data_IF_335025282240
#
_entry.id   IF_335025282240
#
_cell.length_a   1.000
_cell.length_b   1.000
_cell.length_c   1.000
_cell.angle_alpha   90.00
_cell.angle_beta   90.00
_cell.angle_gamma   90.00
#
_symmetry.space_group_name_H-M   'P 1'
#
loop_
_entity.id
_entity.type
_entity.pdbx_description
1 polymer ?
#
# COMPACT_ATOMS: atom_id res chain seq x y z
N UNK A 1 -12.24 -10.50 19.02
CA UNK A 1 -12.17 -10.44 17.63
C UNK A 1 -12.23 -8.38 17.43
N UNK A 2 -11.36 -8.90 16.09
CA UNK A 2 -11.83 -7.62 15.72
C UNK A 2 -13.35 -6.88 15.09
N UNK A 3 -13.60 -5.68 15.01
CA UNK A 3 -14.68 -5.20 14.80
C UNK A 3 -14.22 -4.67 13.47
N UNK A 4 -14.41 -5.44 12.14
CA UNK A 4 -14.09 -5.07 10.87
C UNK A 4 -14.41 -3.67 10.73
N UNK A 5 -15.99 -3.40 10.67
CA UNK A 5 -16.68 -2.19 10.66
C UNK A 5 -16.83 -0.89 10.32
N UNK A 6 -14.97 -0.50 12.32
CA UNK A 6 -14.47 0.69 11.85
C UNK A 6 -13.93 1.17 10.77
N UNK A 7 -13.63 0.10 10.06
CA UNK A 7 -12.56 1.02 9.12
C UNK A 7 -13.81 1.72 7.80
N UNK A 8 -15.04 1.42 8.24
CA UNK A 8 -16.36 2.32 6.98
C UNK A 8 -16.21 3.81 7.71
N UNK A 9 -15.47 4.25 8.84
CA UNK A 9 -15.43 5.58 9.62
C UNK A 9 -14.45 5.94 8.50
N UNK A 10 -13.45 5.48 7.52
CA UNK A 10 -12.51 6.29 6.42
C UNK A 10 -12.64 5.98 5.27
N UNK A 11 -14.14 5.84 4.98
CA UNK A 11 -14.85 5.28 3.75
C UNK A 11 -13.83 6.36 2.52
N UNK A 12 -13.90 7.39 2.75
CA UNK A 12 -13.45 8.38 1.66
C UNK A 12 -11.73 8.01 1.52
N UNK A 13 -11.26 8.23 2.42
CA UNK A 13 -9.77 7.62 2.76
C UNK A 13 -9.46 5.98 2.05
N UNK A 14 -10.35 5.17 2.07
CA UNK A 14 -10.13 3.77 1.43
C UNK A 14 -10.50 3.72 0.34
N UNK A 15 -11.44 4.71 -0.36
CA UNK A 15 -11.62 5.35 -1.62
C UNK A 15 -10.55 5.49 -2.68
N UNK A 16 -10.01 5.94 -1.79
CA UNK A 16 -8.42 6.29 -2.51
C UNK A 16 -7.49 5.80 -2.73
N UNK A 17 -7.46 5.07 -1.78
CA UNK A 17 -6.28 3.72 -1.59
C UNK A 17 -6.51 2.98 -2.49
N UNK A 18 -8.19 2.54 -3.09
CA UNK A 18 -8.19 1.78 -3.96
C UNK A 18 -7.97 2.13 -5.17
N UNK A 19 -8.15 3.52 -5.30
CA UNK A 19 -7.51 3.72 -7.00
C UNK A 19 -6.08 3.48 -6.75
N UNK A 20 -5.11 3.83 -5.78
CA UNK A 20 -3.34 2.94 -5.86
C UNK A 20 -3.41 2.16 -6.75
N UNK A 21 -4.32 0.89 -5.91
CA UNK A 21 -4.71 -0.15 -5.94
C UNK A 21 -4.55 -0.58 -7.18
N UNK A 22 -5.68 0.20 -8.31
CA UNK A 22 -6.29 0.39 -9.86
C UNK A 22 -5.14 0.80 -10.58
N UNK A 23 -4.96 1.74 -9.98
CA UNK A 23 -3.45 2.12 -11.36
C UNK A 23 -2.54 1.54 -11.17
N UNK A 24 -2.09 0.68 -10.12
CA UNK A 24 -1.02 -0.32 -10.06
C UNK A 24 -1.82 -1.79 -10.93
N UNK A 25 -3.07 -2.16 -10.79
CA UNK A 25 -3.29 -3.21 -11.41
C UNK A 25 -3.11 -2.63 -13.04
N UNK A 26 -3.72 -1.69 -13.87
CA UNK A 26 -3.42 -1.33 -14.79
C UNK A 26 -1.98 -1.61 -15.35
N UNK A 27 -1.22 -0.79 -14.50
CA UNK A 27 0.58 -0.57 -15.17
C UNK A 27 0.57 -2.27 -14.85
N UNK A 28 0.57 -2.54 -14.26
CA UNK A 28 1.10 -4.09 -14.17
C UNK A 28 0.14 -5.49 -14.63
N UNK A 29 -0.42 -5.74 -13.04
CA UNK A 29 -1.42 -7.02 -13.40
C UNK A 29 -1.90 -7.26 -12.12
N UNK A 30 -3.04 -7.13 -11.48
CA UNK A 30 -3.50 -8.08 -10.56
C UNK A 30 -2.84 -8.88 -9.66
N UNK A 31 -2.49 -8.36 -8.67
CA UNK A 31 -2.03 -8.91 -7.48
C UNK A 31 -0.14 -9.22 -7.75
N UNK A 32 0.44 -8.92 -8.60
CA UNK A 32 2.06 -8.56 -8.78
C UNK A 32 2.76 -7.92 -7.82
N UNK A 33 1.76 -7.33 -7.18
CA UNK A 33 2.69 -6.23 -5.64
C UNK A 33 2.69 -7.46 -4.38
N UNK A 34 2.73 -8.67 -4.44
CA UNK A 34 3.22 -9.43 -3.83
C UNK A 34 3.86 -10.61 -3.59
N UNK A 35 4.38 -10.62 -4.93
CA UNK A 35 5.63 -11.12 -5.91
C UNK A 35 6.71 -10.45 -5.78
N UNK A 36 7.04 -8.62 -5.52
CA UNK A 36 8.17 -7.81 -5.75
C UNK A 36 8.80 -8.24 -4.68
N UNK A 37 10.17 -8.49 -5.69
CA UNK A 37 11.75 -9.03 -4.61
C UNK A 37 11.91 -8.05 -3.66
N UNK A 38 12.10 -8.64 -2.55
CA UNK A 38 12.48 -6.97 -1.16
C UNK A 38 11.38 -6.55 -1.02
N UNK A 39 10.20 -6.77 -1.17
CA UNK A 39 8.82 -6.21 -1.40
C UNK A 39 8.72 -5.06 0.10
N UNK A 40 8.69 -5.66 0.91
CA UNK A 40 9.17 -5.16 2.44
C UNK A 40 10.05 -3.96 2.34
N UNK A 41 10.91 -3.63 1.67
CA UNK A 41 12.01 -2.50 1.67
C UNK A 41 11.66 -1.22 0.15
N UNK A 42 10.98 -2.45 -0.31
CA UNK A 42 10.42 -1.18 -1.78
C UNK A 42 9.09 -0.63 -1.42
N UNK A 43 8.13 -1.65 -0.94
CA UNK A 43 7.18 -0.43 -0.14
C UNK A 43 7.48 0.52 0.94
N UNK A 44 8.53 0.09 1.59
CA UNK A 44 8.81 0.76 2.83
C UNK A 44 9.52 2.39 1.81
N UNK A 45 10.55 2.24 0.46
CA UNK A 45 11.15 3.24 -0.01
C UNK A 45 10.21 3.63 -0.53
N UNK A 46 9.16 3.43 -0.94
CA UNK A 46 8.23 4.09 -1.84
C UNK A 46 7.24 4.97 -0.74
N UNK A 47 6.99 4.20 0.36
CA UNK A 47 6.41 5.06 1.62
C UNK A 47 7.38 6.39 1.88
N UNK A 48 7.91 6.42 1.83
CA UNK A 48 8.82 7.25 2.56
C UNK A 48 8.80 8.34 1.38
N UNK A 49 9.25 7.97 0.11
CA UNK A 49 9.30 9.15 -0.87
C UNK A 49 8.10 9.49 -1.56
N UNK A 50 6.63 9.18 -0.93
CA UNK A 50 5.92 9.80 -1.50
C UNK A 50 5.40 11.02 0.07
N UNK A 51 5.75 10.72 1.33
CA UNK A 51 5.83 11.60 2.45
C UNK A 51 6.69 12.54 2.42
N UNK A 52 7.62 12.31 1.88
CA UNK A 52 8.64 13.52 1.41
C UNK A 52 8.18 14.13 0.69
N UNK A 53 7.45 14.01 -0.70
CA UNK A 53 6.63 14.62 -1.83
C UNK A 53 6.16 15.23 -1.50
N UNK A 54 5.25 15.34 -0.89
CA UNK A 54 3.79 15.54 -0.54
C UNK A 54 4.15 17.15 0.19
N UNK A 55 5.06 17.27 0.66
CA UNK A 55 5.67 18.68 1.13
C UNK A 55 5.57 19.65 0.13
N UNK A 56 5.76 19.15 -0.96
CA UNK A 56 6.58 19.85 -2.15
C UNK A 56 4.96 19.94 -3.14
N UNK A 57 4.18 19.01 -3.08
CA UNK A 57 3.21 18.49 -4.16
C UNK A 57 2.30 17.61 -2.96
N UNK A 58 0.85 18.10 -3.66
CA UNK A 58 -0.53 16.95 -3.22
C UNK A 58 -0.58 16.01 -3.76
N UNK A 59 -0.18 15.90 -5.33
CA UNK A 59 -0.38 14.68 -6.27
C UNK A 59 1.34 14.30 -6.26
N UNK A 60 0.73 12.75 -7.19
CA UNK A 60 2.06 12.10 -7.92
C UNK A 60 1.89 12.33 -8.88
N UNK A 61 2.74 12.93 -9.72
CA UNK A 61 3.24 13.18 -10.94
C UNK A 61 2.82 12.36 -12.23
N UNK A 62 3.22 10.53 -11.84
CA UNK A 62 2.62 10.00 -12.55
C UNK A 62 2.00 9.46 -12.58
N UNK A 63 0.89 9.25 -11.65
CA UNK A 63 -0.25 8.88 -11.34
C UNK A 63 -1.42 9.88 -11.65
N UNK A 64 -1.16 11.36 -10.92
CA UNK A 64 -1.78 12.35 -10.48
C UNK A 64 -3.02 11.74 -9.53
N UNK A 65 -2.48 11.03 -8.73
CA UNK A 65 -3.13 10.67 -7.80
C UNK A 65 -2.75 11.34 -5.81
N UNK A 66 -3.10 11.20 -5.30
CA UNK A 66 -2.63 11.54 -4.13
C UNK A 66 -1.49 11.19 -3.38
N UNK A 67 -0.62 11.77 -2.28
CA UNK A 67 0.50 11.58 -2.13
C UNK A 67 0.14 10.47 -0.76
N UNK A 68 -0.94 10.70 0.01
CA UNK A 68 -0.93 10.72 1.16
C UNK A 68 -1.77 9.01 0.64
N UNK A 69 -2.06 8.58 -0.36
CA UNK A 69 -3.17 8.09 -0.69
C UNK A 69 -2.22 6.87 -1.24
N UNK A 70 -0.82 6.97 -1.84
CA UNK A 70 -0.14 6.28 -2.10
C UNK A 70 0.69 5.50 -1.14
N UNK A 71 1.24 6.30 -0.09
CA UNK A 71 1.60 6.35 1.32
C UNK A 71 0.89 5.01 2.20
N UNK A 72 -0.07 5.18 2.22
CA UNK A 72 -1.23 4.50 2.91
C UNK A 72 -1.57 2.83 1.94
N UNK A 73 -1.22 3.17 0.80
CA UNK A 73 -1.36 1.91 -0.45
C UNK A 73 0.06 0.91 0.07
N UNK A 74 1.04 1.90 -0.03
CA UNK A 74 2.45 0.96 0.45
C UNK A 74 2.43 0.53 1.62
N UNK A 75 2.05 1.64 2.53
CA UNK A 75 1.86 0.80 4.63
C UNK A 75 1.22 -0.34 4.31
N UNK A 76 -0.17 -0.57 3.78
CA UNK A 76 -0.51 -1.88 4.14
C UNK A 76 0.25 -3.14 3.06
N UNK A 77 0.66 -3.18 2.14
CA UNK A 77 0.99 -3.61 0.99
C UNK A 77 2.46 -4.08 1.81
N UNK A 78 3.14 -3.40 2.37
CA UNK A 78 4.59 -3.65 3.07
C UNK A 78 3.86 -4.56 4.27
N UNK A 79 3.10 -4.18 5.51
CA UNK A 79 2.05 -4.70 7.06
C UNK A 79 1.71 -6.35 5.84
N UNK A 80 1.20 -6.41 4.99
CA UNK A 80 0.50 -7.63 4.39
C UNK A 80 2.28 -8.50 4.14
N UNK A 81 2.88 -8.17 3.63
CA UNK A 81 4.38 -8.91 3.30
C UNK A 81 4.55 -9.57 4.66
N UNK A 82 4.75 -8.00 5.65
CA UNK A 82 5.39 -9.10 7.11
C UNK A 82 4.37 -9.60 7.42
N UNK A 83 3.36 -9.48 7.45
CA UNK A 83 2.40 -10.96 8.11
C UNK A 83 2.29 -11.91 7.39
N UNK A 84 2.24 -12.30 6.01
CA UNK A 84 2.27 -13.33 5.36
C UNK A 84 3.86 -13.97 5.85
N UNK A 85 5.31 -13.37 5.88
CA UNK A 85 6.31 -14.27 6.06
C UNK A 85 6.08 -14.48 7.61
N UNK A 86 5.76 -14.40 8.41
CA UNK A 86 5.54 -14.84 9.71
C UNK A 86 4.77 -15.97 10.15
N UNK A 87 3.41 -15.91 9.27
CA UNK A 87 2.80 -17.29 8.79
C UNK A 87 3.59 -18.26 8.32
N UNK A 88 4.37 -17.71 7.60
CA UNK A 88 4.79 -18.62 6.67
C UNK A 88 6.02 -19.16 7.42
N UNK A 89 6.84 -18.79 8.58
CA UNK A 89 7.59 -19.06 9.67
C UNK A 89 6.78 -20.08 10.69
N UNK A 90 5.60 -19.51 11.00
CA UNK A 90 5.06 -20.94 11.78
C UNK A 90 4.38 -22.06 11.14
N UNK A 91 4.14 -22.17 9.79
CA UNK A 91 3.72 -23.32 9.72
C UNK A 91 5.06 -23.99 8.89
N UNK A 92 5.83 -23.79 9.22
CA UNK A 92 7.33 -24.70 8.79
C UNK A 92 8.05 -25.04 10.25
N UNK A 93 7.64 -24.59 11.26
CA UNK A 93 7.90 -25.39 13.02
C UNK A 93 6.59 -26.32 13.25
#
# INVERSE_FOLDING_TARGET
KPKAGVLLDFGLALLEVAKIGTFGIEKYSRGSWSHVQDGQIRYSDALMRHLLAENQSKFDSDSNLLHAAHAAWNALARLELMLREEQNKEKKE
#
